data_IF_736157829048
#
_entry.id   IF_736157829048
#
_cell.length_a   1.000
_cell.length_b   1.000
_cell.length_c   1.000
_cell.angle_alpha   90.00
_cell.angle_beta   90.00
_cell.angle_gamma   90.00
#
_symmetry.space_group_name_H-M   'P 1'
#
loop_
_entity.id
_entity.type
_entity.pdbx_description
1 polymer ?
#
# COMPACT_ATOMS: atom_id res chain seq x y z
N UNK A 1 5.74 12.38 -14.88
CA UNK A 1 5.33 11.26 -15.16
C UNK A 1 4.45 11.06 -15.63
N UNK A 2 4.26 10.30 -17.30
CA UNK A 2 3.17 10.65 -18.33
C UNK A 2 2.56 9.21 -17.89
N UNK A 3 1.19 9.36 -17.90
CA UNK A 3 0.03 8.12 -17.18
C UNK A 3 -0.30 7.22 -18.49
N UNK A 4 0.70 6.22 -18.91
CA UNK A 4 -0.06 5.77 -20.05
C UNK A 4 -0.88 4.59 -19.59
N UNK A 5 -1.21 4.73 -18.01
CA UNK A 5 -2.43 3.66 -17.68
C UNK A 5 -3.65 4.68 -17.15
N UNK A 6 -4.69 4.15 -17.67
CA UNK A 6 -5.89 4.39 -17.27
C UNK A 6 -5.84 4.23 -15.71
N UNK A 7 -5.64 5.61 -14.80
CA UNK A 7 -5.75 5.34 -13.59
C UNK A 7 -7.17 5.19 -13.35
N UNK A 8 -8.20 4.51 -12.39
CA UNK A 8 -9.43 4.49 -11.52
C UNK A 8 -10.32 5.75 -11.95
N UNK A 9 -11.14 6.03 -12.70
CA UNK A 9 -11.72 7.24 -12.88
C UNK A 9 -12.03 7.93 -11.29
N UNK A 10 -11.32 8.52 -10.80
CA UNK A 10 -11.65 9.73 -9.77
C UNK A 10 -12.85 9.87 -9.38
N UNK A 11 -13.47 10.54 -10.82
CA UNK A 11 -14.07 11.90 -10.25
C UNK A 11 -15.93 10.56 -10.51
N UNK A 12 -15.92 9.58 -11.23
CA UNK A 12 -17.02 8.62 -10.95
C UNK A 12 -16.89 7.94 -9.53
N UNK A 13 -16.20 7.38 -8.99
CA UNK A 13 -15.10 7.13 -7.59
C UNK A 13 -16.30 7.81 -6.71
N UNK A 14 -15.70 9.75 -6.65
CA UNK A 14 -16.50 10.34 -5.55
C UNK A 14 -18.08 10.36 -5.32
N UNK A 15 -18.70 10.33 -7.16
CA UNK A 15 -20.04 10.32 -7.09
C UNK A 15 -20.49 9.27 -6.21
N UNK A 16 -20.26 7.93 -6.56
CA UNK A 16 -21.09 7.00 -5.68
C UNK A 16 -19.99 6.99 -4.34
N UNK A 17 -19.46 7.25 -3.78
CA UNK A 17 -18.95 7.44 -2.40
C UNK A 17 -19.73 8.25 -1.51
N UNK A 18 -20.27 9.29 -1.72
CA UNK A 18 -20.87 10.81 -1.37
C UNK A 18 -21.83 10.15 0.17
N UNK A 19 -22.26 8.88 -0.11
CA UNK A 19 -23.60 8.56 0.94
C UNK A 19 -22.70 6.66 1.58
N UNK A 20 -21.13 7.16 1.50
CA UNK A 20 -20.69 5.85 2.52
C UNK A 20 -19.78 6.14 2.91
N UNK A 21 -19.29 6.03 4.61
CA UNK A 21 -18.77 6.65 5.47
C UNK A 21 -17.19 6.03 5.26
N UNK A 22 -16.90 4.88 4.66
CA UNK A 22 -15.89 4.47 4.09
C UNK A 22 -15.78 3.97 2.42
N UNK A 23 -14.83 4.45 2.12
CA UNK A 23 -14.72 4.69 0.47
C UNK A 23 -13.93 3.43 0.05
N UNK A 24 -12.77 2.89 1.31
CA UNK A 24 -11.62 1.83 0.81
C UNK A 24 -11.25 1.61 1.68
N UNK A 25 -10.12 0.91 1.06
CA UNK A 25 -9.05 0.61 2.43
C UNK A 25 -7.66 0.67 1.98
N UNK A 26 -6.49 1.30 3.19
CA UNK A 26 -5.23 1.43 2.48
C UNK A 26 -4.02 0.76 3.79
N UNK A 27 -3.28 -0.26 2.87
CA UNK A 27 -2.79 -1.35 4.06
C UNK A 27 -1.23 -1.48 3.29
N UNK A 28 -0.77 -2.06 4.06
CA UNK A 28 0.53 -2.59 3.66
C UNK A 28 0.56 -4.27 4.22
N UNK A 29 1.28 -4.51 3.20
CA UNK A 29 1.88 -6.36 3.58
C UNK A 29 3.53 -6.42 3.54
N UNK A 30 3.78 -7.79 4.34
CA UNK A 30 5.17 -7.92 3.76
C UNK A 30 5.74 -8.81 2.13
N UNK A 31 6.46 -8.52 2.16
CA UNK A 31 7.25 -9.27 0.73
C UNK A 31 6.87 -10.69 0.75
N UNK A 32 6.45 -11.14 1.79
CA UNK A 32 5.61 -12.77 1.24
C UNK A 32 4.19 -12.21 1.55
N UNK A 33 3.67 -11.22 1.19
CA UNK A 33 1.59 -10.87 1.25
C UNK A 33 1.41 -11.06 2.37
N UNK A 34 1.62 -11.30 3.77
CA UNK A 34 1.03 -10.90 4.83
C UNK A 34 0.76 -9.78 4.96
N UNK A 35 -0.63 -9.86 5.29
CA UNK A 35 -1.44 -8.49 5.38
C UNK A 35 -0.49 -7.85 7.10
N UNK A 36 -0.04 -6.33 7.12
CA UNK A 36 0.60 -5.83 8.04
C UNK A 36 -0.39 -4.91 9.31
N UNK A 37 -0.60 -3.82 8.45
CA UNK A 37 -1.22 -2.68 8.84
C UNK A 37 -2.49 -2.12 7.56
N UNK A 38 -3.73 -1.43 8.45
CA UNK A 38 -4.86 -1.36 7.04
C UNK A 38 -5.07 0.15 8.12
N UNK A 39 -5.39 0.94 7.07
CA UNK A 39 -6.19 2.24 7.72
C UNK A 39 -7.40 2.56 6.46
N UNK A 40 -8.98 2.63 6.93
CA UNK A 40 -10.17 2.90 6.53
C UNK A 40 -9.80 4.39 6.07
N UNK A 41 -10.53 4.24 4.37
CA UNK A 41 -10.02 5.34 3.88
C UNK A 41 -12.09 6.12 4.01
N UNK A 42 -12.20 7.19 5.04
CA UNK A 42 -12.98 8.21 5.24
C UNK A 42 -13.44 9.00 4.30
N UNK A 43 -13.96 8.97 3.80
CA UNK A 43 -14.30 10.55 2.58
C UNK A 43 -13.03 11.16 1.64
N UNK A 44 -11.97 10.92 1.93
CA UNK A 44 -10.74 11.22 1.55
C UNK A 44 -10.11 9.92 0.60
N UNK A 45 -9.78 10.06 -0.39
CA UNK A 45 -8.74 9.44 -1.70
C UNK A 45 -7.64 9.36 -0.93
N UNK A 46 -7.12 8.54 -1.86
CA UNK A 46 -5.38 7.96 -1.35
C UNK A 46 -4.49 9.31 -1.30
N UNK A 47 -3.91 9.60 -0.04
CA UNK A 47 -2.88 11.09 0.40
C UNK A 47 -1.66 10.50 0.67
N UNK A 48 -1.03 11.16 0.12
CA UNK A 48 0.76 10.84 1.08
C UNK A 48 0.40 10.64 2.37
N UNK A 49 0.16 10.80 3.08
CA UNK A 49 -0.65 11.10 4.64
C UNK A 49 -0.67 10.15 5.27
N UNK A 50 -1.54 8.73 4.16
CA UNK A 50 -1.96 7.47 4.81
C UNK A 50 -0.65 6.83 4.56
N UNK A 51 0.18 7.08 3.54
CA UNK A 51 1.58 6.17 3.17
C UNK A 51 2.15 6.66 4.18
N UNK A 52 2.80 7.40 4.55
CA UNK A 52 3.16 8.51 6.04
C UNK A 52 3.13 7.71 7.18
N UNK A 53 1.97 8.14 7.02
CA UNK A 53 1.06 7.55 8.53
C UNK A 53 1.23 5.85 8.80
N UNK A 54 1.13 4.81 7.73
CA UNK A 54 1.83 3.47 7.73
C UNK A 54 2.97 3.08 8.24
N UNK A 55 4.06 3.76 7.08
CA UNK A 55 5.11 3.74 6.96
C UNK A 55 6.00 4.25 8.71
N UNK A 56 5.58 5.45 9.22
CA UNK A 56 5.77 5.40 10.65
C UNK A 56 5.44 4.48 11.86
N UNK A 57 4.18 3.98 11.55
CA UNK A 57 4.07 3.10 12.70
C UNK A 57 4.91 2.13 12.44
N UNK A 58 5.32 1.67 10.96
CA UNK A 58 6.30 0.53 10.59
C UNK A 58 7.57 0.85 11.10
N UNK A 59 8.03 2.36 10.98
CA UNK A 59 9.54 2.57 11.47
C UNK A 59 9.60 2.29 12.85
N UNK A 60 8.29 2.54 13.54
CA UNK A 60 8.51 2.82 15.14
C UNK A 60 8.43 1.48 15.64
N UNK A 61 7.65 0.35 15.44
CA UNK A 61 7.74 -1.11 15.14
C UNK A 61 8.61 -1.42 15.03
N UNK A 62 9.58 -1.35 14.19
CA UNK A 62 11.04 -1.98 14.05
C UNK A 62 12.17 -0.74 14.21
N UNK A 63 12.21 -0.49 15.16
CA UNK A 63 13.16 1.16 15.56
C UNK A 63 14.57 0.43 15.79
N UNK A 64 15.00 -0.53 15.64
CA UNK A 64 16.66 -0.95 15.30
C UNK A 64 17.39 -0.32 14.39
N UNK A 65 18.38 0.24 14.35
CA UNK A 65 18.91 1.15 13.55
C UNK A 65 19.41 0.57 12.02
N UNK A 66 19.71 -0.76 12.57
CA UNK A 66 20.32 -1.61 11.83
C UNK A 66 19.03 -2.11 10.44
N UNK A 67 17.89 -1.86 10.67
CA UNK A 67 16.98 -2.05 10.24
C UNK A 67 16.72 -1.45 8.60
N UNK A 68 16.64 -1.67 7.61
CA UNK A 68 15.82 -0.73 6.82
C UNK A 68 14.79 -1.30 5.93
N UNK A 69 14.16 -0.87 5.63
CA UNK A 69 12.73 -0.91 4.49
C UNK A 69 13.50 -0.69 2.70
N UNK A 70 12.45 -1.38 2.17
CA UNK A 70 12.37 -1.80 0.53
C UNK A 70 10.77 -1.23 0.61
N UNK A 71 10.14 -0.24 0.12
CA UNK A 71 8.97 0.10 0.10
C UNK A 71 8.83 -0.43 -1.39
N UNK A 72 7.82 -1.14 -1.90
CA UNK A 72 7.07 -1.08 -3.61
C UNK A 72 6.09 -0.58 -3.59
N UNK A 73 5.85 1.00 -4.10
CA UNK A 73 4.76 1.48 -3.98
C UNK A 73 4.67 1.90 -5.66
N UNK A 74 2.99 2.39 -5.92
CA UNK A 74 2.48 2.61 -7.07
C UNK A 74 3.08 3.92 -7.23
N UNK A 75 2.98 4.34 -6.83
CA UNK A 75 3.45 5.89 -7.03
C UNK A 75 4.92 6.26 -5.74
N UNK A 76 5.53 5.27 -5.99
CA UNK A 76 7.13 5.45 -5.28
C UNK A 76 7.83 6.68 -5.48
N UNK A 77 8.15 6.69 -7.64
CA UNK A 77 8.56 7.97 -7.46
C UNK A 77 8.69 9.22 -6.75
N UNK A 78 6.85 9.68 -7.14
CA UNK A 78 6.46 10.80 -6.74
C UNK A 78 6.63 10.74 -5.09
N UNK A 79 6.06 9.74 -4.24
CA UNK A 79 6.24 9.65 -2.68
C UNK A 79 7.61 9.72 -2.28
N UNK A 80 8.96 9.35 -2.59
CA UNK A 80 10.08 9.63 -2.57
C UNK A 80 10.48 11.00 -2.55
N UNK A 81 10.37 11.42 -3.61
CA UNK A 81 10.31 12.80 -3.48
C UNK A 81 9.76 13.87 -2.77
N UNK A 82 8.76 13.00 -2.50
CA UNK A 82 7.22 13.91 -0.82
C UNK A 82 8.07 13.48 0.42
N UNK A 83 8.99 12.19 0.67
CA UNK A 83 9.46 12.05 2.23
C UNK A 83 10.94 13.10 1.82
N UNK A 84 11.55 13.54 0.84
CA UNK A 84 12.54 14.11 1.06
C UNK A 84 12.60 15.67 1.14
N UNK A 85 11.24 16.00 1.48
CA UNK A 85 10.71 16.97 1.76
C UNK A 85 10.84 17.36 3.69
N UNK A 86 11.43 18.63 3.72
CA UNK A 86 11.75 18.51 5.62
C UNK A 86 10.47 18.32 6.32
N UNK A 87 9.31 18.99 5.71
CA UNK A 87 7.68 18.68 6.40
C UNK A 87 7.51 17.22 6.69
N UNK A 88 7.84 16.27 5.26
CA UNK A 88 7.40 14.82 5.56
C UNK A 88 8.16 14.01 7.26
N UNK A 89 6.83 13.67 8.11
CA UNK A 89 6.89 12.99 9.08
C UNK A 89 8.51 12.03 9.27
N UNK A 90 8.53 11.38 8.11
CA UNK A 90 9.66 10.34 7.45
C UNK A 90 11.10 10.74 7.52
N UNK A 91 10.77 12.06 7.37
CA UNK A 91 12.33 13.18 6.87
C UNK A 91 13.47 12.23 7.42
N UNK A 92 13.28 12.51 9.11
CA UNK A 92 14.31 11.76 10.41
C UNK A 92 14.80 10.40 9.54
N UNK A 93 13.69 9.87 9.21
CA UNK A 93 14.10 8.12 8.97
C UNK A 93 14.17 8.03 7.20
N UNK A 94 14.52 8.90 6.73
CA UNK A 94 14.39 8.38 4.85
C UNK A 94 15.42 7.51 4.84
N UNK A 95 16.61 7.90 5.83
CA UNK A 95 17.94 6.96 5.45
C UNK A 95 17.38 5.29 5.73
N UNK A 96 16.35 5.04 5.94
CA UNK A 96 15.91 3.96 6.30
C UNK A 96 14.84 3.00 5.21
N UNK A 97 14.74 3.72 4.07
CA UNK A 97 13.65 3.95 3.43
C UNK A 97 14.21 3.77 1.63
N UNK A 98 14.38 2.59 1.37
CA UNK A 98 14.84 2.24 -0.52
C UNK A 98 13.08 2.26 -0.95
N UNK A 99 12.72 2.67 -2.23
CA UNK A 99 11.96 2.79 -3.31
C UNK A 99 11.89 2.36 -4.33
N UNK A 100 10.83 1.50 -4.24
CA UNK A 100 10.59 0.84 -6.06
C UNK A 100 9.08 0.82 -6.02
N UNK A 101 8.95 0.78 -7.69
CA UNK A 101 7.56 0.75 -8.14
C UNK A 101 7.03 -0.71 -8.27
N UNK A 102 6.15 -1.02 -7.72
CA UNK A 102 5.22 -2.35 -8.16
C UNK A 102 5.43 -2.72 -9.62
N UNK A 103 5.90 -4.10 -9.94
CA UNK A 103 6.62 -4.48 -11.42
C UNK A 103 5.18 -4.03 -12.36
N UNK A 104 3.91 -4.04 -12.28
CA UNK A 104 3.39 -4.01 -13.48
C UNK A 104 3.15 -2.41 -13.80
N UNK A 105 3.07 -1.41 -12.34
CA UNK A 105 3.13 0.05 -12.40
C UNK A 105 4.10 0.67 -13.38
N UNK A 106 5.15 -0.11 -12.92
CA UNK A 106 6.42 0.50 -13.33
C UNK A 106 6.81 1.01 -14.91
N UNK A 107 5.74 0.23 -15.83
CA UNK A 107 5.93 0.60 -17.09
C UNK A 107 4.45 1.58 -17.46
N UNK A 108 3.98 2.03 -16.55
CA UNK A 108 2.88 3.33 -16.31
C UNK A 108 3.73 4.39 -16.64
N UNK A 109 4.95 4.15 -16.04
CA UNK A 109 6.15 5.31 -15.30
C UNK A 109 6.94 6.22 -16.56
N UNK A 110 7.54 7.47 -16.52
CA UNK A 110 8.56 7.22 -17.44
C UNK A 110 9.58 6.86 -17.37
N UNK A 111 10.03 6.43 -18.61
CA UNK A 111 10.96 6.19 -18.85
C UNK A 111 12.90 5.75 -17.88
N UNK A 112 12.68 8.00 -17.21
CA UNK A 112 13.54 8.00 -16.09
C UNK A 112 13.21 7.25 -14.81
N UNK A 113 11.88 7.43 -14.87
CA UNK A 113 11.29 6.51 -13.67
C UNK A 113 12.17 4.97 -13.64
N UNK A 114 11.52 4.49 -14.62
CA UNK A 114 11.65 3.16 -15.34
C UNK A 114 13.20 2.47 -14.35
N UNK A 115 13.91 3.54 -15.22
CA UNK A 115 15.25 3.00 -14.88
C UNK A 115 15.86 3.33 -13.04
N UNK A 116 15.24 4.19 -12.18
CA UNK A 116 15.92 4.01 -11.32
C UNK A 116 14.99 3.43 -9.77
N UNK A 117 13.66 3.00 -10.04
CA UNK A 117 12.80 2.30 -9.27
C UNK A 117 12.28 1.67 -9.74
N UNK A 118 12.37 1.11 -11.30
CA UNK A 118 11.68 -0.49 -11.46
C UNK A 118 12.62 -1.41 -10.51
N UNK A 119 12.00 -3.00 -10.44
CA UNK A 119 11.86 -3.85 -9.13
C UNK A 119 13.40 -4.20 -9.69
N UNK A 120 13.32 -4.82 -11.16
CA UNK A 120 14.63 -5.47 -11.81
C UNK A 120 16.38 -4.52 -11.51
N UNK A 121 15.66 -3.09 -11.21
CA UNK A 121 17.02 -2.52 -10.66
C UNK A 121 17.18 -2.27 -9.50
N UNK A 122 16.14 -2.12 -8.30
CA UNK A 122 16.05 -2.22 -7.01
C UNK A 122 17.32 -3.06 -6.53
N UNK A 123 18.34 -3.12 -5.58
CA UNK A 123 18.99 -3.89 -5.10
C UNK A 123 17.47 -4.72 -3.72
N UNK A 124 18.12 -6.01 -3.19
CA UNK A 124 17.70 -6.49 -1.92
C UNK A 124 16.37 -6.90 -1.68
N UNK A 125 16.09 -6.82 -3.16
CA UNK A 125 14.14 -7.44 -3.06
C UNK A 125 13.85 -8.64 -4.10
N UNK A 126 15.20 -8.78 -4.58
CA UNK A 126 14.83 -10.48 -5.71
C UNK A 126 13.92 -10.24 -6.58
N UNK A 127 13.22 -11.22 -6.56
CA UNK A 127 12.51 -11.57 -7.49
C UNK A 127 10.69 -10.81 -6.95
N UNK A 128 10.62 -9.91 -6.13
CA UNK A 128 9.39 -9.77 -5.22
C UNK A 128 9.07 -8.62 -6.67
N UNK A 129 7.23 -9.07 -6.86
CA UNK A 129 6.77 -8.36 -7.62
C UNK A 129 6.32 -7.14 -7.21
N UNK A 130 5.97 -6.63 -5.60
CA UNK A 130 5.06 -5.22 -5.46
C UNK A 130 3.58 -5.77 -5.38
N UNK A 131 2.80 -6.93 -6.45
CA UNK A 131 1.63 -6.90 -6.32
C UNK A 131 1.06 -7.57 -5.23
N UNK A 132 1.20 -7.69 -3.80
CA UNK A 132 0.74 -8.64 -3.33
C UNK A 132 -0.30 -7.54 -2.38
N UNK A 133 -0.80 -6.58 -2.21
CA UNK A 133 -1.37 -5.42 -2.05
C UNK A 133 -2.75 -5.91 -3.48
N UNK A 134 -2.53 -5.94 -4.77
CA UNK A 134 -3.53 -5.80 -5.32
C UNK A 134 -4.43 -7.90 -5.13
N UNK A 135 -3.79 -8.89 -4.98
CA UNK A 135 -4.13 -9.98 -4.48
C UNK A 135 -4.89 -10.00 -3.15
N UNK A 136 -4.41 -9.23 -2.29
CA UNK A 136 -5.22 -9.03 -1.25
C UNK A 136 -6.65 -8.59 -1.38
N UNK A 137 -6.45 -7.25 -2.12
CA UNK A 137 -7.48 -6.59 -2.72
C UNK A 137 -9.06 -7.73 -3.70
N UNK A 138 -8.30 -8.21 -4.42
CA UNK A 138 -8.96 -9.08 -4.88
C UNK A 138 -9.57 -9.93 -3.60
N UNK A 139 -9.07 -10.67 -2.84
CA UNK A 139 -9.40 -11.45 -1.95
C UNK A 139 -10.61 -10.83 -0.92
N UNK A 140 -10.26 -9.62 -0.81
CA UNK A 140 -11.14 -8.62 0.34
C UNK A 140 -12.38 -7.82 -0.62
N UNK A 141 -12.33 -7.97 -1.69
CA UNK A 141 -13.31 -7.41 -2.98
C UNK A 141 -14.94 -8.44 -2.77
N UNK A 142 -14.83 -9.77 -2.47
CA UNK A 142 -15.58 -10.48 -2.25
C UNK A 142 -16.50 -9.64 -0.76
N UNK A 143 -15.78 -9.27 -0.17
CA UNK A 143 -16.84 -8.51 0.77
C UNK A 143 -17.13 -7.27 0.89
N UNK A 144 -16.77 -6.46 -0.37
CA UNK A 144 -16.88 -4.97 -0.34
C UNK A 144 -18.53 -5.06 -0.55
N UNK A 145 -19.08 -5.48 -0.96
CA UNK A 145 -20.40 -5.16 -1.27
C UNK A 145 -21.51 -5.24 0.18
N UNK A 146 -21.36 -6.39 1.17
CA UNK A 146 -21.86 -6.83 1.82
C UNK A 146 -21.20 -5.95 3.23
N UNK A 147 -20.39 -5.46 3.21
CA UNK A 147 -19.15 -4.46 3.80
C UNK A 147 -20.20 -2.91 3.76
N UNK A 148 -20.43 -2.72 2.56
CA UNK A 148 -20.84 -1.48 1.91
C UNK A 148 -21.65 -0.64 2.97
N UNK A 149 -22.77 -1.74 3.71
CA UNK A 149 -24.01 -0.88 4.06
C UNK A 149 -24.09 -1.50 5.72
N UNK A 150 -22.74 -1.63 5.83
CA UNK A 150 -22.44 -2.32 7.33
C UNK A 150 -22.00 -0.97 8.86
N UNK A 151 -22.60 -0.74 10.04
CA UNK A 151 -22.05 0.42 10.90
C UNK A 151 -20.48 -0.38 10.77
N UNK A 152 -19.43 0.88 11.19
CA UNK A 152 -18.57 0.98 10.79
C UNK A 152 -17.50 -0.15 11.62
N UNK A 153 -18.74 -0.05 12.78
CA UNK A 153 -17.97 -1.34 14.19
C UNK A 153 -17.96 -2.63 13.54
N UNK A 154 -19.30 -3.21 12.77
CA UNK A 154 -19.18 -4.51 12.22
C UNK A 154 -18.46 -4.96 11.37
N UNK A 155 -18.49 -3.58 10.05
CA UNK A 155 -17.62 -3.70 9.24
C UNK A 155 -16.09 -3.94 9.26
N UNK A 156 -15.24 -3.40 10.54
CA UNK A 156 -14.45 -3.23 10.81
C UNK A 156 -14.03 -5.12 11.39
N UNK A 157 -15.07 -5.65 12.21
CA UNK A 157 -15.09 -6.71 12.63
C UNK A 157 -14.81 -7.92 11.36
N UNK A 158 -15.81 -7.72 10.63
CA UNK A 158 -15.76 -8.90 9.71
C UNK A 158 -14.39 -8.34 8.26
N UNK A 159 -14.15 -7.56 8.06
CA UNK A 159 -12.39 -7.65 7.55
C UNK A 159 -11.88 -7.63 8.51
N UNK A 160 -11.33 -7.19 9.53
CA UNK A 160 -10.57 -8.30 10.65
C UNK A 160 -10.41 -9.63 10.39
N UNK A 161 -11.64 -9.90 10.69
CA UNK A 161 -11.75 -11.67 10.78
C UNK A 161 -11.07 -12.27 9.43
N UNK A 162 -10.92 -11.35 8.40
CA UNK A 162 -10.91 -12.14 7.08
C UNK A 162 -9.82 -11.66 6.27
N UNK A 163 -9.36 -10.64 7.06
CA UNK A 163 -7.59 -10.58 7.20
C UNK A 163 -6.79 -11.17 8.28
N UNK A 164 -6.77 -11.71 9.12
CA UNK A 164 -6.55 -12.36 10.31
C UNK A 164 -6.52 -14.51 9.40
N UNK A 165 -7.66 -14.54 9.08
CA UNK A 165 -8.08 -15.65 8.15
C UNK A 165 -7.24 -16.05 7.20
N UNK A 166 -7.05 -15.12 6.14
CA UNK A 166 -5.63 -14.82 5.08
C UNK A 166 -4.39 -14.98 5.66
N UNK A 167 -4.13 -14.00 6.67
CA UNK A 167 -2.73 -14.27 7.31
C UNK A 167 -2.48 -15.46 7.75
N UNK A 168 -3.22 -16.02 8.46
CA UNK A 168 -3.11 -17.44 9.18
C UNK A 168 -2.93 -18.37 8.28
N UNK A 169 -3.71 -18.38 6.69
CA UNK A 169 -3.09 -19.52 5.60
C UNK A 169 -1.97 -18.98 4.94
N UNK A 170 -1.51 -18.00 5.37
CA UNK A 170 -0.13 -17.45 4.13
C UNK A 170 0.98 -17.45 5.49
N UNK A 171 1.02 -17.29 6.93
CA UNK A 171 1.61 -18.29 7.33
C UNK A 171 2.11 -19.22 8.04
N UNK A 172 0.81 -20.44 7.71
CA UNK A 172 1.22 -21.63 7.59
C UNK A 172 1.72 -22.40 6.31
N UNK A 173 1.84 -21.68 5.18
CA UNK A 173 2.53 -22.44 4.07
C UNK A 173 3.23 -21.35 3.44
N UNK A 174 3.92 -20.36 4.72
CA UNK A 174 5.39 -19.96 4.64
C UNK A 174 6.70 -21.30 4.11
N UNK A 175 7.72 -21.14 3.40
CA UNK A 175 8.53 -22.15 3.17
C UNK A 175 8.21 -23.40 2.63
N UNK A 176 6.69 -23.70 2.62
CA UNK A 176 6.33 -25.12 2.09
C UNK A 176 6.43 -25.00 0.31
#
# INVERSE_FOLDING_TARGET
CDSYFKAADQARSNIKSKHLDDTGLFGSTCRHGIPLKFINLKGIGERFSLAECLLYQLQDTFNESSQSFVVLYDIACSFHAHINKSESALFQFKSRFDWCISIFHAFAHSMKCQLKYHPRICSSIGLTDGESLERLWSYLGRFALTTKYMRPSHRLDILELAIQNISQRMINNLGK
#
